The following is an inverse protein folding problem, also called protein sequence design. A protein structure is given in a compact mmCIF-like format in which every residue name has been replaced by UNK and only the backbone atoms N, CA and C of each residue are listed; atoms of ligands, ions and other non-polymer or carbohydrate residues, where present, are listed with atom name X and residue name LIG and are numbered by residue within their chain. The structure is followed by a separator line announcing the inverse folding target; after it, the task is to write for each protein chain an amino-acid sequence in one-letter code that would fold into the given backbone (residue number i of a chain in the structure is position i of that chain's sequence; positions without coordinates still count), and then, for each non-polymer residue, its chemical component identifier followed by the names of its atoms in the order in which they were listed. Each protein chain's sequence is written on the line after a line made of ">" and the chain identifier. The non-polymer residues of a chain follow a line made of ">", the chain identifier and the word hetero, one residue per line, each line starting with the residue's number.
data_IF_542595134148
#
_entry.id   IF_542595134148
#
_cell.length_a   1.000
_cell.length_b   1.000
_cell.length_c   1.000
_cell.angle_alpha   90.00
_cell.angle_beta   90.00
_cell.angle_gamma   90.00
#
_symmetry.space_group_name_H-M   'P 1'
#
loop_
_entity.id
_entity.type
_entity.pdbx_description
1 polymer ?
#
# COMPACT_ATOMS: atom_id res chain seq x y z
N UNK A 1 52.94 -4.94 34.11
CA UNK A 1 53.05 -5.43 32.40
C UNK A 1 51.30 -5.54 32.07
N UNK A 2 50.24 -6.08 33.54
CA UNK A 2 48.55 -5.99 32.76
C UNK A 2 47.99 -4.69 32.38
N UNK A 3 48.29 -3.30 32.59
CA UNK A 3 47.90 -2.41 32.15
C UNK A 3 48.50 -2.04 30.91
N UNK A 4 49.38 -2.73 30.34
CA UNK A 4 49.68 -2.51 28.69
C UNK A 4 49.33 -3.51 28.00
N UNK A 5 48.59 -4.55 28.55
CA UNK A 5 47.98 -5.64 27.37
C UNK A 5 46.92 -4.91 27.51
N UNK A 6 46.12 -4.56 28.76
CA UNK A 6 45.01 -4.29 28.30
C UNK A 6 44.50 -2.62 27.17
N UNK A 7 45.51 -2.16 27.39
CA UNK A 7 45.45 -1.01 26.45
C UNK A 7 46.09 -1.26 24.66
N UNK A 8 46.57 -2.27 24.61
CA UNK A 8 46.88 -3.20 24.03
C UNK A 8 45.54 -3.84 22.80
N UNK A 9 44.53 -3.90 23.97
CA UNK A 9 43.82 -4.74 23.73
C UNK A 9 42.53 -3.60 23.02
N UNK A 10 42.56 -2.87 23.64
CA UNK A 10 41.18 -1.91 23.78
C UNK A 10 41.31 -1.18 22.44
N UNK A 11 43.07 -0.96 21.98
CA UNK A 11 43.02 -0.10 20.59
C UNK A 11 43.12 -1.57 19.42
N UNK A 12 42.93 -2.47 19.51
CA UNK A 12 43.13 -3.69 18.73
C UNK A 12 41.42 -3.73 18.45
N UNK A 13 40.72 -3.54 19.44
CA UNK A 13 38.93 -3.78 19.50
C UNK A 13 38.40 -2.34 18.55
N UNK A 14 39.12 -1.14 19.10
CA UNK A 14 38.84 -0.04 18.10
C UNK A 14 39.20 0.21 16.67
N UNK A 15 40.33 -0.71 16.14
CA UNK A 15 40.86 -0.99 15.10
C UNK A 15 39.57 -1.86 14.01
N UNK A 16 39.44 -3.09 15.00
CA UNK A 16 38.74 -3.90 14.10
C UNK A 16 36.77 -3.59 14.14
N UNK A 17 36.53 -2.42 15.00
CA UNK A 17 35.04 -1.79 14.46
C UNK A 17 35.32 -0.87 13.78
N UNK A 18 36.15 -0.06 13.59
CA UNK A 18 36.71 0.82 12.63
C UNK A 18 36.82 0.50 11.28
N UNK A 19 37.37 -0.52 11.07
CA UNK A 19 37.66 -1.58 10.01
C UNK A 19 36.44 -1.76 9.62
N UNK A 20 35.64 -2.94 10.35
CA UNK A 20 34.26 -3.50 10.04
C UNK A 20 33.20 -2.22 9.95
N UNK A 21 33.29 -1.29 10.32
CA UNK A 21 32.52 0.55 10.02
C UNK A 21 33.04 0.86 8.80
N UNK A 22 34.59 0.42 8.17
CA UNK A 22 34.94 0.78 6.79
C UNK A 22 34.75 0.06 5.76
N UNK A 23 34.34 -0.67 6.53
CA UNK A 23 33.70 -2.27 5.27
C UNK A 23 32.71 -2.23 5.38
N UNK A 24 31.11 -1.19 5.56
CA UNK A 24 30.73 -1.44 5.08
C UNK A 24 30.79 -1.05 3.22
N UNK A 25 31.31 -2.26 2.44
CA UNK A 25 30.87 -2.55 0.77
C UNK A 25 29.75 -1.50 0.86
N UNK A 26 29.49 -0.54 -0.23
CA UNK A 26 28.52 0.02 -0.36
C UNK A 26 27.82 -1.09 -1.11
N UNK A 27 27.34 -1.84 -0.50
CA UNK A 27 26.11 -2.64 -1.27
C UNK A 27 25.21 -1.79 -2.28
N UNK A 28 25.66 -2.09 -3.59
CA UNK A 28 24.92 -1.54 -4.84
C UNK A 28 23.36 -1.94 -4.87
N UNK A 29 22.58 -1.00 -3.96
CA UNK A 29 21.47 -1.77 -3.89
C UNK A 29 20.65 -1.80 -5.54
N UNK A 30 20.53 -2.85 -5.70
CA UNK A 30 19.78 -3.60 -7.13
C UNK A 30 18.30 -3.65 -6.87
N UNK A 31 17.47 -2.19 -7.50
CA UNK A 31 16.28 -2.55 -7.34
C UNK A 31 15.65 -3.74 -8.16
N UNK A 32 14.86 -4.84 -7.30
CA UNK A 32 14.36 -6.01 -8.12
C UNK A 32 15.09 -6.99 -7.67
N UNK A 33 16.22 -7.06 -6.76
CA UNK A 33 17.01 -7.98 -7.04
C UNK A 33 16.32 -9.25 -6.01
N UNK A 34 15.78 -8.53 -4.26
CA UNK A 34 14.70 -9.54 -3.80
C UNK A 34 13.87 -10.08 -4.51
N UNK A 35 12.72 -9.69 -5.61
CA UNK A 35 12.13 -10.35 -6.54
C UNK A 35 12.45 -11.60 -7.80
N UNK A 36 13.64 -10.60 -8.09
CA UNK A 36 14.29 -12.24 -8.94
C UNK A 36 14.42 -12.98 -8.25
N UNK A 37 15.06 -12.85 -6.71
CA UNK A 37 15.69 -13.83 -5.64
C UNK A 37 14.69 -14.63 -5.45
N UNK A 38 13.89 -14.10 -5.17
CA UNK A 38 12.07 -14.72 -5.00
C UNK A 38 11.63 -16.16 -5.95
N UNK A 39 11.64 -15.41 -7.50
CA UNK A 39 11.00 -16.16 -8.61
C UNK A 39 12.29 -17.43 -8.55
N UNK A 40 13.62 -17.19 -8.75
CA UNK A 40 14.43 -18.73 -8.87
C UNK A 40 13.95 -19.38 -7.72
N UNK A 41 13.53 -18.69 -6.65
CA UNK A 41 13.09 -19.65 -5.61
C UNK A 41 11.44 -20.34 -5.47
N UNK A 42 11.10 -19.75 -6.26
CA UNK A 42 9.64 -20.46 -7.14
C UNK A 42 10.11 -21.15 -8.50
N UNK A 43 10.67 -20.75 -9.09
CA UNK A 43 11.25 -21.60 -9.72
C UNK A 43 11.79 -22.85 -9.38
N UNK A 44 12.51 -23.29 -8.42
CA UNK A 44 13.15 -24.87 -8.23
C UNK A 44 11.85 -25.39 -7.25
N UNK A 45 11.17 -24.82 -6.76
CA UNK A 45 9.98 -25.51 -5.97
C UNK A 45 9.27 -25.88 -7.34
N UNK A 46 8.74 -25.43 -8.14
CA UNK A 46 8.22 -25.71 -9.47
C UNK A 46 9.02 -27.03 -10.43
N UNK A 47 10.06 -27.14 -9.95
CA UNK A 47 10.94 -28.01 -10.58
C UNK A 47 11.04 -29.04 -9.49
N UNK A 48 10.62 -29.36 -8.58
CA UNK A 48 11.08 -30.19 -7.30
C UNK A 48 10.05 -31.21 -7.95
N UNK A 49 10.59 -32.61 -7.69
CA UNK A 49 9.73 -34.02 -7.74
C UNK A 49 8.68 -33.83 -6.40
N UNK A 50 8.41 -33.37 -5.83
CA UNK A 50 7.44 -33.13 -4.73
C UNK A 50 6.52 -32.05 -4.59
N UNK A 51 6.26 -31.72 -5.87
CA UNK A 51 5.15 -30.99 -5.95
C UNK A 51 3.99 -31.20 -5.54
N UNK A 52 3.65 -30.55 -4.39
CA UNK A 52 2.02 -31.12 -3.73
C UNK A 52 0.99 -29.79 -3.81
N UNK A 53 -0.46 -29.87 -4.48
CA UNK A 53 -1.27 -28.98 -4.49
C UNK A 53 -1.01 -27.78 -2.84
N UNK A 54 -1.64 -26.51 -3.55
CA UNK A 54 -1.48 -25.77 -2.24
C UNK A 54 -2.87 -26.11 -1.89
N UNK A 55 -2.71 -25.85 -0.77
CA UNK A 55 -4.67 -25.76 0.04
C UNK A 55 -4.63 -24.61 0.07
N UNK A 56 -4.83 -23.73 -0.65
CA UNK A 56 -5.37 -22.50 -1.40
C UNK A 56 -5.83 -22.32 -2.60
N UNK A 57 -5.21 -23.24 -3.07
CA UNK A 57 -5.68 -23.20 -4.79
C UNK A 57 -5.63 -22.37 -5.69
N UNK A 58 -4.48 -21.28 -5.60
CA UNK A 58 -4.11 -20.29 -6.37
C UNK A 58 -5.12 -19.28 -6.01
N UNK A 59 -6.39 -18.97 -5.55
CA UNK A 59 -7.44 -18.38 -5.02
C UNK A 59 -6.85 -16.97 -4.70
N UNK A 60 -7.30 -16.01 -5.25
CA UNK A 60 -6.60 -14.38 -5.26
C UNK A 60 -7.99 -13.73 -4.69
N UNK A 61 -7.27 -12.02 -4.06
CA UNK A 61 -8.77 -11.46 -3.96
C UNK A 61 -8.90 -11.06 -5.31
N UNK A 62 -10.12 -10.46 -5.20
CA UNK A 62 -10.74 -9.66 -6.58
C UNK A 62 -10.53 -8.39 -6.47
N UNK A 63 -9.67 -7.58 -7.76
CA UNK A 63 -8.96 -6.21 -8.11
C UNK A 63 -10.32 -5.36 -7.65
N UNK A 64 -11.52 -5.79 -7.60
CA UNK A 64 -13.21 -5.24 -7.88
C UNK A 64 -13.55 -5.46 -6.90
N UNK A 65 -14.23 -6.77 -6.20
CA UNK A 65 -15.23 -6.85 -5.42
C UNK A 65 -14.51 -6.88 -4.20
N UNK A 66 -14.09 -5.81 -3.51
CA UNK A 66 -13.87 -5.29 -2.07
C UNK A 66 -12.85 -6.56 -1.66
N UNK A 67 -11.82 -6.90 -1.99
CA UNK A 67 -10.80 -7.67 -2.46
C UNK A 67 -9.14 -7.10 -1.78
N UNK A 68 -8.93 -5.63 -2.74
CA UNK A 68 -7.57 -5.68 -2.61
C UNK A 68 -7.69 -4.27 -2.05
N UNK A 69 -8.42 -3.47 -2.18
CA UNK A 69 -8.10 -1.93 -0.75
C UNK A 69 -8.34 -2.47 0.53
N UNK A 70 -7.87 -1.64 1.05
CA UNK A 70 -7.49 -1.49 3.21
C UNK A 70 -8.19 -0.28 3.29
N UNK A 71 -9.09 -0.25 2.50
CA UNK A 71 -10.00 1.22 3.07
C UNK A 71 -11.21 1.12 3.50
N UNK A 72 -11.82 0.20 2.53
CA UNK A 72 -13.00 -0.52 2.93
C UNK A 72 -13.23 -2.14 2.21
N UNK A 73 -12.65 -2.83 2.87
CA UNK A 73 -12.73 -4.44 2.18
C UNK A 73 -13.87 -4.50 2.59
N UNK A 74 -14.40 -5.91 1.99
CA UNK A 74 -15.60 -6.79 2.36
C UNK A 74 -15.26 -7.84 2.48
N UNK A 75 -15.48 -8.67 3.63
CA UNK A 75 -15.83 -10.39 3.80
C UNK A 75 -15.95 -11.17 3.24
N UNK A 76 -14.48 -11.97 2.69
CA UNK A 76 -15.33 -13.11 1.81
C UNK A 76 -15.09 -14.27 2.20
N UNK A 77 -15.55 -15.17 1.01
CA UNK A 77 -14.70 -17.06 1.39
C UNK A 77 -14.01 -17.18 1.69
N UNK A 78 -12.96 -16.85 0.85
CA UNK A 78 -11.58 -16.90 1.12
C UNK A 78 -11.02 -16.33 2.47
N UNK A 79 -11.52 -15.29 2.83
CA UNK A 79 -10.81 -15.05 4.37
C UNK A 79 -11.35 -16.09 5.00
N UNK A 80 -12.23 -16.89 5.63
CA UNK A 80 -12.46 -17.83 6.25
C UNK A 80 -12.14 -19.24 5.77
N UNK A 81 -11.76 -19.31 4.54
CA UNK A 81 -10.55 -20.51 4.23
C UNK A 81 -9.73 -20.58 4.52
N UNK A 82 -8.60 -19.59 4.58
CA UNK A 82 -7.63 -19.12 5.22
C UNK A 82 -7.52 -19.15 6.56
N UNK A 83 -8.55 -18.83 7.71
CA UNK A 83 -8.64 -18.94 8.66
C UNK A 83 -8.71 -20.50 8.89
N UNK A 84 -9.49 -21.38 8.38
CA UNK A 84 -9.35 -22.47 8.24
C UNK A 84 -8.67 -23.31 8.14
N UNK A 85 -7.55 -22.81 6.77
CA UNK A 85 -6.21 -23.71 7.03
C UNK A 85 -5.39 -23.12 7.41
N UNK A 86 -5.18 -21.68 8.62
CA UNK A 86 -4.29 -21.31 9.61
C UNK A 86 -4.45 -22.27 10.75
N UNK A 87 -5.80 -22.42 11.29
CA UNK A 87 -6.29 -23.40 12.36
C UNK A 87 -5.98 -24.82 12.00
N UNK A 88 -5.97 -25.61 11.05
CA UNK A 88 -5.45 -27.03 10.42
C UNK A 88 -3.78 -26.66 10.64
N UNK A 89 -3.09 -25.85 10.15
CA UNK A 89 -1.49 -25.77 10.23
C UNK A 89 -1.22 -25.87 11.60
N UNK A 90 -1.67 -24.85 12.51
CA UNK A 90 -1.57 -24.88 13.95
C UNK A 90 -1.57 -26.16 14.55
N UNK A 91 -2.51 -26.59 14.32
CA UNK A 91 -2.96 -28.50 15.11
C UNK A 91 -2.15 -29.19 14.51
N UNK A 92 -1.58 -28.79 12.97
CA UNK A 92 -0.28 -29.99 12.55
C UNK A 92 0.53 -30.34 13.29
N UNK A 93 1.41 -31.95 12.85
CA UNK A 93 3.03 -31.85 12.91
C UNK A 93 3.99 -31.18 12.30
N UNK A 94 4.98 -30.63 13.11
CA UNK A 94 6.01 -30.07 11.99
C UNK A 94 6.48 -30.94 10.72
N UNK A 95 5.95 -32.21 10.44
CA UNK A 95 6.63 -32.59 8.81
C UNK A 95 5.33 -32.35 8.15
N UNK A 96 4.35 -32.14 8.96
CA UNK A 96 2.86 -31.56 7.91
C UNK A 96 2.93 -30.25 7.94
N UNK A 97 3.58 -29.50 8.71
CA UNK A 97 3.53 -27.91 8.59
C UNK A 97 5.02 -27.71 7.14
N UNK A 98 5.80 -28.45 7.28
CA UNK A 98 6.60 -28.34 6.14
C UNK A 98 5.95 -28.60 4.77
N UNK A 99 4.67 -30.16 4.92
CA UNK A 99 4.59 -30.12 3.49
C UNK A 99 3.45 -28.95 3.09
N UNK A 100 2.88 -28.33 4.44
CA UNK A 100 1.75 -27.33 3.69
C UNK A 100 2.98 -25.84 3.36
N UNK A 101 3.83 -25.82 4.15
CA UNK A 101 4.72 -24.46 3.24
C UNK A 101 5.33 -24.63 2.46
N UNK A 102 5.56 -25.87 1.82
CA UNK A 102 6.44 -26.06 0.68
C UNK A 102 4.96 -26.47 -0.73
N UNK A 103 3.75 -26.35 -0.32
CA UNK A 103 2.88 -26.26 -1.08
C UNK A 103 1.96 -25.32 -1.56
N UNK A 104 2.52 -24.22 -0.34
CA UNK A 104 1.91 -23.03 -0.97
C UNK A 104 2.57 -22.43 -2.02
N UNK A 105 2.12 -22.14 -3.12
CA UNK A 105 2.91 -21.22 -4.25
C UNK A 105 3.20 -19.64 -4.05
N UNK A 106 3.92 -19.17 -4.51
CA UNK A 106 3.95 -17.53 -4.67
C UNK A 106 2.61 -16.37 -4.68
N UNK A 107 1.30 -17.02 -5.86
CA UNK A 107 0.69 -16.67 -5.97
C UNK A 107 0.10 -16.45 -4.59
N UNK A 108 0.08 -17.71 -3.74
CA UNK A 108 -0.94 -17.82 -2.48
C UNK A 108 -0.01 -17.25 -1.18
N UNK A 109 1.29 -17.28 -1.02
CA UNK A 109 1.53 -15.91 -0.43
C UNK A 109 1.51 -14.67 -0.27
N UNK A 110 1.41 -14.31 -1.43
CA UNK A 110 1.03 -13.08 -1.71
C UNK A 110 -0.74 -12.92 -1.26
N UNK A 111 -1.74 -13.69 -1.66
CA UNK A 111 -3.07 -14.13 -0.93
C UNK A 111 -2.81 -13.76 0.57
N UNK A 112 -2.09 -14.80 1.29
CA UNK A 112 -1.73 -14.87 3.05
C UNK A 112 -1.05 -13.42 3.35
N UNK A 113 -0.47 -12.44 2.58
CA UNK A 113 -0.07 -11.54 2.89
C UNK A 113 -0.90 -10.18 2.97
N UNK A 114 -1.90 -10.20 1.69
CA UNK A 114 -2.89 -9.50 1.55
C UNK A 114 -4.46 -9.78 2.37
N UNK A 115 -4.17 -10.94 3.10
CA UNK A 115 -5.27 -11.30 4.23
C UNK A 115 -5.26 -11.17 5.11
N UNK A 116 -3.51 -10.66 5.74
CA UNK A 116 -2.91 -10.47 6.99
C UNK A 116 -3.14 -8.96 7.01
N UNK A 117 -3.32 -8.20 5.65
CA UNK A 117 -3.46 -6.56 5.80
C UNK A 117 -5.56 -6.70 6.38
N UNK A 118 -6.21 -7.91 5.11
CA UNK A 118 -7.52 -7.05 5.11
C UNK A 118 -7.82 -7.61 6.78
N UNK A 119 -7.21 -8.71 7.35
CA UNK A 119 -7.59 -9.17 8.96
C UNK A 119 -7.51 -8.39 10.01
N UNK A 120 -6.48 -7.47 9.85
CA UNK A 120 -6.29 -5.93 10.52
C UNK A 120 -6.90 -5.10 10.42
N UNK A 121 -7.78 -4.91 9.15
CA UNK A 121 -9.00 -3.99 9.15
C UNK A 121 -9.89 -4.29 9.96
N UNK A 122 -10.27 -5.46 9.54
CA UNK A 122 -12.17 -6.21 10.05
C UNK A 122 -11.77 -6.50 11.74
N UNK A 123 -10.46 -7.09 12.25
CA UNK A 123 -10.16 -6.75 13.70
C UNK A 123 -10.22 -5.65 14.41
N UNK A 124 -9.69 -4.30 12.97
CA UNK A 124 -10.10 -2.65 14.41
C UNK A 124 -11.22 -2.94 14.30
N UNK A 125 -12.45 -2.98 12.78
CA UNK A 125 -14.02 -2.80 12.68
C UNK A 125 -14.79 -3.31 13.83
N UNK A 126 -14.26 -4.48 14.12
CA UNK A 126 -15.47 -5.35 14.71
C UNK A 126 -15.07 -6.03 16.04
N UNK A 127 -13.80 -5.97 16.82
CA UNK A 127 -13.58 -6.54 17.92
C UNK A 127 -12.69 -7.89 17.91
N UNK A 128 -12.47 -8.21 16.21
CA UNK A 128 -12.81 -9.85 15.70
C UNK A 128 -11.49 -10.29 16.19
N UNK A 129 -11.82 -11.79 16.82
CA UNK A 129 -10.92 -12.59 17.29
C UNK A 129 -9.73 -12.85 16.45
N UNK A 130 -10.23 -13.20 14.81
CA UNK A 130 -9.71 -13.26 13.62
C UNK A 130 -8.25 -12.52 13.56
N UNK A 131 -8.34 -11.39 13.84
CA UNK A 131 -6.62 -10.68 13.71
C UNK A 131 -5.75 -11.68 14.27
N UNK A 132 -5.87 -12.51 15.19
CA UNK A 132 -5.14 -13.27 16.44
C UNK A 132 -4.50 -14.36 14.86
N UNK A 133 -5.27 -14.92 14.01
CA UNK A 133 -5.28 -15.65 13.06
C UNK A 133 -4.04 -14.86 11.89
N UNK A 134 -3.52 -13.90 11.68
CA UNK A 134 -2.97 -12.91 11.09
C UNK A 134 -1.33 -13.40 11.23
N UNK A 135 -1.11 -13.29 12.48
CA UNK A 135 0.72 -13.53 12.46
C UNK A 135 1.12 -15.20 12.60
N UNK A 136 -0.24 -16.09 13.08
CA UNK A 136 0.06 -17.79 12.54
C UNK A 136 0.05 -17.75 11.27
N UNK A 137 -1.21 -17.13 10.37
CA UNK A 137 -1.11 -17.30 9.19
C UNK A 137 0.26 -17.29 8.16
N UNK A 138 0.88 -15.85 8.91
CA UNK A 138 2.66 -15.46 8.06
C UNK A 138 3.36 -16.72 8.39
N UNK A 139 3.03 -17.10 9.18
CA UNK A 139 4.04 -18.43 9.90
C UNK A 139 4.44 -19.40 8.64
N UNK A 140 3.56 -19.71 8.06
CA UNK A 140 3.07 -20.85 6.43
C UNK A 140 3.90 -20.44 5.55
N UNK A 141 4.61 -18.83 5.66
CA UNK A 141 5.03 -17.98 4.52
C UNK A 141 6.55 -18.49 4.60
N UNK A 142 7.09 -19.28 3.62
CA UNK A 142 8.33 -18.94 3.09
C UNK A 142 8.66 -17.85 2.41
N UNK A 143 9.50 -16.47 3.16
CA UNK A 143 9.73 -15.74 2.66
C UNK A 143 10.71 -15.59 1.60
N UNK A 144 11.55 -16.51 1.35
CA UNK A 144 12.54 -16.48 0.31
C UNK A 144 11.64 -16.57 -0.79
N UNK A 145 10.47 -16.82 -1.17
CA UNK A 145 10.03 -16.95 -2.22
C UNK A 145 8.93 -15.59 -2.68
N UNK A 146 8.58 -14.65 -1.75
CA UNK A 146 8.44 -13.30 -2.07
C UNK A 146 9.83 -12.07 -1.48
N UNK A 147 9.18 -10.56 -1.98
CA UNK A 147 9.90 -10.13 -1.34
C UNK A 147 9.55 -9.54 0.08
N UNK A 148 10.87 -10.13 0.63
CA UNK A 148 10.66 -9.71 1.90
C UNK A 148 9.76 -8.89 2.95
N UNK A 149 10.12 -7.65 1.69
CA UNK A 149 9.27 -6.18 2.15
C UNK A 149 8.05 -6.27 2.16
N UNK A 150 7.67 -7.25 1.63
CA UNK A 150 6.00 -7.03 1.30
C UNK A 150 5.49 -8.38 2.55
N UNK A 151 6.28 -8.87 3.01
CA UNK A 151 5.93 -9.54 4.59
C UNK A 151 6.66 -8.33 5.80
N UNK A 152 7.42 -7.82 5.92
CA UNK A 152 7.37 -6.40 6.89
C UNK A 152 6.14 -5.71 6.91
N UNK A 153 6.10 -5.01 5.88
CA UNK A 153 4.67 -4.43 5.19
C UNK A 153 3.34 -5.45 6.32
N UNK A 154 2.99 -6.09 5.97
CA UNK A 154 1.61 -7.09 6.21
C UNK A 154 2.14 -7.33 8.35
N UNK A 155 3.64 -7.92 8.83
CA UNK A 155 3.31 -7.72 9.97
C UNK A 155 3.17 -6.44 10.56
N UNK A 156 3.70 -5.32 10.24
CA UNK A 156 3.48 -3.54 10.65
C UNK A 156 1.48 -3.36 10.86
N UNK A 157 1.20 -3.82 9.51
CA UNK A 157 -0.64 -4.42 9.82
C UNK A 157 -1.04 -4.67 10.95
N UNK A 158 -0.75 -5.78 11.00
CA UNK A 158 -0.99 -6.64 12.53
C UNK A 158 -0.45 -6.06 13.51
N UNK A 159 0.44 -5.82 13.54
CA UNK A 159 1.51 -5.34 14.74
C UNK A 159 0.04 -4.26 15.35
N UNK A 160 0.07 -3.26 14.32
CA UNK A 160 -0.65 -1.69 14.37
C UNK A 160 -2.29 -2.39 15.39
N UNK A 161 -3.01 -3.30 14.78
CA UNK A 161 -3.97 -4.13 14.77
C UNK A 161 -4.12 -4.44 16.13
N UNK A 162 -3.28 -5.31 16.82
CA UNK A 162 -2.86 -5.79 18.05
C UNK A 162 -2.82 -4.47 19.09
N UNK A 163 -1.75 -4.00 18.66
CA UNK A 163 -1.40 -3.19 19.68
C UNK A 163 -2.75 -2.09 20.03
N UNK A 164 -3.64 -1.50 19.12
CA UNK A 164 -4.64 -0.63 18.94
C UNK A 164 -5.71 -1.59 19.96
N UNK A 165 -6.12 -2.84 19.34
CA UNK A 165 -7.01 -3.69 20.65
C UNK A 165 -6.98 -4.10 21.61
N UNK A 166 -5.44 -3.78 21.78
CA UNK A 166 -4.64 -4.45 23.13
C UNK A 166 -5.20 -5.47 23.13
N UNK A 167 -4.81 -6.66 22.46
CA UNK A 167 -4.52 -7.89 22.67
C UNK A 167 -2.84 -8.03 23.12
N UNK A 168 -2.75 -9.44 23.38
CA UNK A 168 -1.00 -10.06 24.01
C UNK A 168 -0.24 -9.93 22.86
N UNK A 169 0.45 -9.05 22.58
CA UNK A 169 1.59 -8.91 21.14
C UNK A 169 2.20 -9.94 21.67
N UNK A 170 2.89 -9.91 22.47
CA UNK A 170 4.26 -11.24 22.99
C UNK A 170 3.92 -12.48 22.96
N UNK A 171 2.67 -13.14 23.46
CA UNK A 171 2.38 -14.13 23.50
C UNK A 171 1.69 -14.72 21.87
N UNK A 172 1.17 -13.73 20.80
CA UNK A 172 0.76 -14.11 19.37
C UNK A 172 2.03 -13.97 18.63
N UNK A 173 3.41 -12.91 18.69
CA UNK A 173 4.81 -13.35 18.45
C UNK A 173 4.99 -14.79 18.36
N UNK A 174 5.17 -14.87 19.97
CA UNK A 174 5.36 -16.20 20.30
C UNK A 174 5.34 -17.73 19.59
N UNK A 175 4.16 -17.85 19.70
CA UNK A 175 3.02 -18.60 18.86
C UNK A 175 3.56 -18.66 17.48
N UNK A 176 3.46 -17.71 16.79
CA UNK A 176 4.30 -17.97 15.05
C UNK A 176 5.24 -17.81 14.61
N UNK A 177 6.20 -17.44 15.75
CA UNK A 177 7.62 -17.72 16.07
C UNK A 177 8.01 -18.97 15.80
N UNK A 178 7.47 -19.76 16.56
CA UNK A 178 7.46 -21.77 17.09
C UNK A 178 7.19 -21.55 16.08
N UNK A 179 6.20 -21.65 15.35
CA UNK A 179 5.12 -22.85 14.18
C UNK A 179 5.73 -22.00 12.41
N UNK A 180 6.99 -20.75 12.74
CA UNK A 180 7.49 -20.40 11.10
C UNK A 180 9.05 -21.53 11.08
N UNK A 181 8.94 -21.01 9.83
CA UNK A 181 10.39 -21.49 8.88
C UNK A 181 11.17 -21.09 9.79
N UNK A 182 13.00 -21.51 9.60
CA UNK A 182 13.77 -20.68 10.03
C UNK A 182 14.19 -18.80 9.81
N UNK A 183 13.82 -18.61 8.25
CA UNK A 183 13.50 -17.50 7.74
C UNK A 183 12.59 -16.15 8.36
N UNK A 184 11.40 -16.97 8.30
CA UNK A 184 10.43 -15.96 8.86
C UNK A 184 9.89 -15.90 10.67
N UNK A 185 10.74 -16.74 11.01
CA UNK A 185 11.30 -16.78 12.56
C UNK A 185 12.19 -15.35 12.56
N UNK A 186 13.35 -15.64 11.86
CA UNK A 186 14.51 -14.32 11.75
C UNK A 186 13.05 -13.24 11.65
N UNK A 187 12.11 -12.97 10.82
CA UNK A 187 12.03 -11.54 10.38
C UNK A 187 10.98 -11.48 11.23
N UNK A 188 9.94 -12.44 12.25
CA UNK A 188 9.03 -12.15 12.87
C UNK A 188 9.77 -11.35 14.57
N UNK A 189 10.51 -12.16 14.78
CA UNK A 189 11.29 -12.04 16.12
C UNK A 189 12.44 -10.76 15.73
N UNK A 190 12.73 -10.43 14.45
CA UNK A 190 13.72 -8.97 14.11
C UNK A 190 12.58 -7.82 14.09
N UNK A 191 11.26 -8.20 13.84
CA UNK A 191 10.29 -6.92 13.81
C UNK A 191 10.09 -6.63 15.19
N UNK A 192 10.05 -7.76 16.16
CA UNK A 192 9.47 -7.74 17.54
C UNK A 192 10.50 -7.17 18.36
N UNK A 193 11.84 -7.08 17.83
CA UNK A 193 12.89 -6.36 18.57
C UNK A 193 13.06 -4.72 18.28
N UNK A 194 12.44 -4.39 16.97
CA UNK A 194 11.93 -3.22 16.56
C UNK A 194 12.16 -1.94 17.74
N UNK A 195 12.49 -0.86 17.54
CA UNK A 195 12.30 0.44 18.11
C UNK A 195 10.88 0.68 17.76
N UNK A 196 10.08 1.29 19.03
CA UNK A 196 8.20 1.82 18.58
C UNK A 196 8.33 2.38 16.76
N UNK A 197 8.99 3.28 16.83
CA UNK A 197 8.98 4.44 16.02
C UNK A 197 9.26 3.61 14.57
N UNK A 198 10.59 2.93 14.57
CA UNK A 198 10.27 1.70 13.52
C UNK A 198 9.54 1.08 12.73
N UNK A 199 8.67 0.37 14.00
CA UNK A 199 7.28 -0.70 13.79
C UNK A 199 6.22 0.09 13.35
N UNK A 200 5.80 1.60 13.09
CA UNK A 200 5.15 2.02 12.91
C UNK A 200 4.30 2.31 11.96
N UNK A 201 3.27 1.46 11.33
CA UNK A 201 2.47 1.47 10.50
C UNK A 201 3.07 2.32 9.00
N UNK A 202 2.83 3.91 9.72
CA UNK A 202 3.27 4.90 8.63
C UNK A 202 4.90 5.05 8.05
N UNK A 203 5.36 4.16 9.46
CA UNK A 203 6.47 4.55 8.54
C UNK A 203 7.29 3.05 8.11
N UNK A 204 6.76 2.02 9.03
CA UNK A 204 7.27 0.69 7.90
C UNK A 204 6.56 -0.01 6.71
N UNK A 205 4.86 0.78 6.84
CA UNK A 205 3.92 0.41 5.61
C UNK A 205 3.82 1.35 4.33
N UNK A 206 3.57 2.83 5.45
CA UNK A 206 3.56 3.97 4.19
C UNK A 206 2.25 3.94 4.18
N UNK A 207 1.65 3.57 5.24
CA UNK A 207 0.03 4.06 5.43
C UNK A 207 -0.54 4.28 6.88
N UNK A 208 -1.67 5.29 6.61
CA UNK A 208 -2.22 5.81 7.92
C UNK A 208 -3.79 5.42 7.85
N UNK A 209 -3.76 5.36 9.57
CA UNK A 209 -5.57 5.04 9.70
C UNK A 209 -6.10 6.10 9.29
N UNK A 210 -7.32 5.35 9.02
CA UNK A 210 -8.11 6.74 8.75
C UNK A 210 -9.61 5.94 9.33
N UNK A 211 -10.77 7.04 9.22
CA UNK A 211 -11.70 6.51 10.09
C UNK A 211 -12.98 6.66 8.59
N UNK A 212 -13.39 5.82 8.34
CA UNK A 212 -14.19 5.99 7.13
C UNK A 212 -15.81 5.82 7.87
N UNK A 213 -16.91 6.16 6.80
CA UNK A 213 -18.30 5.97 7.54
C UNK A 213 -18.56 4.26 7.73
N UNK A 214 -17.62 3.61 6.98
CA UNK A 214 -17.83 1.92 7.44
C UNK A 214 -16.78 1.48 8.78
N UNK A 215 -16.53 2.40 8.93
CA UNK A 215 -15.27 1.89 9.88
C UNK A 215 -13.74 2.71 9.56
N UNK A 216 -13.03 1.92 10.57
CA UNK A 216 -11.27 2.14 10.59
C UNK A 216 -10.98 1.54 9.03
N UNK A 217 -10.50 2.45 8.01
CA UNK A 217 -9.16 1.40 7.51
C UNK A 217 -8.50 2.16 7.20
N UNK A 218 -7.49 2.02 6.25
CA UNK A 218 -5.81 2.51 5.93
C UNK A 218 -5.90 3.06 4.85
N UNK A 219 -4.78 4.42 4.48
CA UNK A 219 -4.47 5.08 3.38
C UNK A 219 -3.84 5.04 2.98
N UNK A 220 -2.82 4.91 1.85
CA UNK A 220 -1.07 5.48 1.57
C UNK A 220 -1.12 6.98 1.78
N UNK A 221 0.13 6.56 2.08
CA UNK A 221 0.67 7.83 2.64
C UNK A 221 1.95 7.91 2.10
N UNK A 222 2.35 9.41 0.64
CA UNK A 222 3.93 9.55 0.72
C UNK A 222 4.02 10.50 1.25
N UNK A 223 5.35 10.88 0.49
CA UNK A 223 6.35 11.68 1.21
C UNK A 223 5.97 13.35 1.48
N UNK A 224 5.20 13.61 0.97
CA UNK A 224 4.76 15.21 0.62
C UNK A 224 4.30 15.83 2.02
N UNK A 225 4.44 17.48 2.31
CA UNK A 225 3.93 17.46 3.19
C UNK A 225 2.00 17.31 3.28
N UNK A 226 1.57 16.93 4.41
CA UNK A 226 0.13 17.07 4.75
C UNK A 226 -0.42 17.18 5.93
N UNK A 227 -0.91 18.79 6.03
CA UNK A 227 -1.49 19.43 6.90
C UNK A 227 -2.98 20.03 5.87
N UNK A 228 -4.06 19.65 5.72
CA UNK A 228 -4.96 20.43 4.87
C UNK A 228 -6.04 20.66 5.99
N UNK A 229 -6.50 21.88 5.80
CA UNK A 229 -7.91 22.24 6.80
C UNK A 229 -9.04 21.41 6.32
N UNK A 230 -9.18 20.93 5.32
CA UNK A 230 -10.71 20.20 4.89
C UNK A 230 -10.26 18.87 4.94
N UNK A 231 -11.03 17.82 5.51
CA UNK A 231 -10.96 16.44 5.13
C UNK A 231 -11.04 15.55 3.50
N UNK A 232 -9.66 16.01 2.91
CA UNK A 232 -9.43 15.87 1.55
C UNK A 232 -9.92 14.45 1.14
N UNK A 233 -9.43 13.23 1.95
CA UNK A 233 -10.08 12.00 1.89
C UNK A 233 -11.24 11.34 1.80
N UNK A 234 -12.20 11.87 2.97
CA UNK A 234 -13.70 12.27 2.86
C UNK A 234 -14.04 12.75 1.56
N UNK A 235 -13.33 13.95 0.77
CA UNK A 235 -13.96 14.29 -0.71
C UNK A 235 -13.94 13.50 -1.47
N UNK A 236 -12.67 12.63 -1.47
CA UNK A 236 -12.31 11.85 -2.63
C UNK A 236 -12.68 10.79 -2.36
N UNK A 237 -12.94 10.07 -1.48
CA UNK A 237 -13.81 8.84 -1.08
C UNK A 237 -15.02 9.04 -1.86
N UNK A 238 -15.81 10.18 -1.22
CA UNK A 238 -17.20 10.35 -1.88
C UNK A 238 -17.21 10.71 -3.18
N UNK A 239 -16.19 11.65 -3.87
CA UNK A 239 -16.14 11.54 -5.69
C UNK A 239 -16.11 9.46 -5.53
N UNK A 240 -14.86 9.20 -5.04
CA UNK A 240 -14.67 8.07 -5.30
C UNK A 240 -16.20 7.14 -6.15
N UNK A 241 -17.09 6.75 -4.73
CA UNK A 241 -18.24 6.53 -5.04
C UNK A 241 -19.01 6.78 -6.02
N UNK A 242 -19.26 7.78 -6.36
CA UNK A 242 -20.16 8.62 -7.49
C UNK A 242 -19.33 8.22 -8.76
N UNK A 243 -18.47 8.06 -8.92
CA UNK A 243 -17.38 7.54 -10.55
C UNK A 243 -17.57 6.18 -10.38
N UNK A 244 -17.62 6.00 -9.17
CA UNK A 244 -17.99 4.06 -9.71
C UNK A 244 -19.77 3.49 -9.96
N UNK A 245 -20.74 4.65 -10.07
CA UNK A 245 -21.66 4.74 -10.24
C UNK A 245 -22.00 4.89 -12.22
N UNK A 246 -21.20 5.56 -12.54
CA UNK A 246 -20.24 5.82 -13.75
C UNK A 246 -19.61 4.49 -14.19
N UNK A 247 -18.48 4.51 -15.26
CA UNK A 247 -18.32 3.58 -15.78
C UNK A 247 -17.03 2.58 -15.13
N UNK A 248 -16.64 3.44 -14.14
CA UNK A 248 -15.51 2.95 -13.57
C UNK A 248 -15.54 2.16 -12.01
N UNK A 249 -14.43 1.61 -11.22
CA UNK A 249 -14.40 1.38 -10.18
C UNK A 249 -12.80 2.13 -9.35
N UNK A 250 -13.48 2.54 -8.50
CA UNK A 250 -12.81 3.32 -7.80
C UNK A 250 -11.87 2.45 -7.18
N UNK A 251 -10.47 2.52 -7.49
CA UNK A 251 -9.34 1.67 -6.45
C UNK A 251 -8.82 2.44 -5.23
N UNK A 252 -8.11 3.37 -5.39
CA UNK A 252 -7.52 3.65 -4.12
C UNK A 252 -6.94 5.41 -3.84
N UNK A 253 -7.67 5.82 -2.81
CA UNK A 253 -7.23 6.92 -2.51
C UNK A 253 -5.79 6.79 -1.81
N UNK A 254 -4.84 8.05 -1.94
CA UNK A 254 -3.53 8.24 -1.45
C UNK A 254 -3.26 9.72 -0.84
N UNK A 255 -3.04 9.55 0.33
CA UNK A 255 -2.57 11.36 1.02
C UNK A 255 -1.16 11.73 0.67
N UNK A 256 -0.50 12.98 0.67
CA UNK A 256 0.47 13.32 0.71
C UNK A 256 1.63 13.32 -0.42
N UNK A 257 0.64 12.92 -1.60
CA UNK A 257 0.89 12.64 -3.16
C UNK A 257 1.47 14.19 -3.48
N UNK A 258 2.85 13.74 -4.24
CA UNK A 258 3.21 14.82 -5.47
C UNK A 258 2.08 14.64 -6.44
N UNK A 259 1.83 15.99 -6.98
CA UNK A 259 0.93 16.02 -8.34
C UNK A 259 1.81 16.26 -9.17
N UNK A 260 2.50 14.72 -10.08
CA UNK A 260 3.35 15.05 -11.01
C UNK A 260 3.14 16.25 -11.87
N UNK A 261 4.02 17.02 -12.45
CA UNK A 261 4.25 18.38 -13.66
C UNK A 261 3.93 17.72 -14.80
N UNK A 262 3.97 16.58 -15.30
CA UNK A 262 4.03 16.01 -16.43
C UNK A 262 1.87 15.91 -16.55
N UNK A 263 1.33 16.19 -15.65
CA UNK A 263 -0.02 16.19 -15.71
C UNK A 263 -0.72 17.31 -16.04
N UNK A 264 0.41 18.02 -15.46
CA UNK A 264 0.01 19.94 -15.16
C UNK A 264 1.29 20.75 -15.80
N UNK A 265 0.78 20.45 -17.31
CA UNK A 265 1.85 21.33 -18.34
C UNK A 265 1.31 22.38 -18.34
N UNK A 266 1.78 23.52 -17.57
CA UNK A 266 1.43 25.04 -17.62
C UNK A 266 2.44 25.90 -18.19
N UNK A 267 1.94 27.41 -17.95
CA UNK A 267 2.65 28.25 -19.07
C UNK A 267 3.92 28.58 -18.69
N UNK A 268 4.42 28.31 -17.32
CA UNK A 268 5.55 28.38 -17.07
C UNK A 268 5.87 27.16 -15.72
N UNK A 269 6.62 25.79 -16.05
CA UNK A 269 6.65 25.14 -14.89
C UNK A 269 7.66 25.36 -13.70
N UNK A 270 8.28 26.32 -13.19
CA UNK A 270 8.47 26.94 -12.32
C UNK A 270 7.78 27.35 -11.56
N UNK A 271 6.95 28.31 -12.16
CA UNK A 271 5.78 28.83 -11.66
C UNK A 271 4.58 28.11 -10.60
N UNK A 272 4.41 27.01 -11.33
CA UNK A 272 3.67 25.64 -11.62
C UNK A 272 3.51 25.10 -10.36
N UNK A 273 5.44 24.78 -9.98
CA UNK A 273 6.59 23.80 -9.02
C UNK A 273 6.28 25.14 -7.81
N UNK A 274 6.55 26.16 -7.91
CA UNK A 274 6.40 27.65 -6.85
C UNK A 274 5.02 27.33 -6.45
N UNK A 275 3.91 27.63 -6.97
CA UNK A 275 2.39 27.66 -5.82
C UNK A 275 2.18 26.11 -5.86
N UNK A 276 2.52 25.43 -6.48
CA UNK A 276 1.78 23.97 -5.86
C UNK A 276 2.79 23.43 -4.40
N UNK A 277 4.01 24.03 -4.40
CA UNK A 277 4.55 23.72 -3.32
C UNK A 277 3.99 24.98 -1.85
N UNK A 278 2.95 25.55 -1.91
CA UNK A 278 2.35 26.32 -1.24
C UNK A 278 0.93 25.78 -0.89
N UNK A 279 0.88 24.59 -1.41
CA UNK A 279 -0.42 23.62 -0.74
C UNK A 279 -0.21 23.11 0.40
N UNK A 280 -1.11 22.99 0.79
CA UNK A 280 -1.76 22.65 2.17
C UNK A 280 -1.54 20.85 2.25
N UNK A 281 -1.99 20.24 1.21
CA UNK A 281 -1.96 18.90 1.10
C UNK A 281 -2.89 18.40 -0.17
N UNK A 282 -2.22 17.39 -0.76
CA UNK A 282 -2.64 16.51 -1.77
C UNK A 282 -3.33 15.05 -1.68
N UNK A 283 -4.56 14.79 -2.43
CA UNK A 283 -4.89 13.55 -2.37
C UNK A 283 -4.71 13.10 -3.35
N UNK A 284 -4.85 11.63 -4.18
CA UNK A 284 -4.68 11.14 -5.06
C UNK A 284 -6.19 10.32 -5.05
N UNK A 285 -6.78 9.79 -6.26
CA UNK A 285 -7.50 9.01 -6.44
C UNK A 285 -7.59 8.23 -7.70
N UNK A 286 -7.47 7.21 -7.33
CA UNK A 286 -7.39 5.90 -9.09
C UNK A 286 -8.48 5.41 -8.99
N UNK A 287 -8.74 5.33 -9.81
CA UNK A 287 -10.03 4.62 -10.43
C UNK A 287 -9.66 3.64 -12.01
N UNK A 288 -10.21 2.40 -12.12
CA UNK A 288 -10.12 1.76 -13.17
C UNK A 288 -11.33 1.61 -14.23
N UNK A 289 -11.42 1.45 -15.63
CA UNK A 289 -12.64 1.31 -16.04
C UNK A 289 -12.89 0.18 -15.95
N UNK A 290 -14.35 -0.53 -16.40
CA UNK A 290 -14.96 -1.34 -16.04
C UNK A 290 -15.03 -2.31 -17.26
N UNK A 291 -14.16 -3.59 -17.04
CA UNK A 291 -13.84 -4.76 -18.65
C UNK A 291 -15.07 -4.40 -19.24
N UNK A 292 -16.44 -4.07 -19.06
CA UNK A 292 -17.75 -4.22 -20.34
C UNK A 292 -17.37 -2.87 -20.89
N UNK A 293 -16.82 -1.83 -20.68
CA UNK A 293 -16.69 -0.83 -21.34
C UNK A 293 -15.84 -0.85 -22.57
N UNK A 294 -14.85 -1.62 -22.41
CA UNK A 294 -13.60 -1.49 -23.20
C UNK A 294 -12.67 -2.91 -22.86
N UNK A 295 -12.24 -3.55 -24.21
CA UNK A 295 -11.31 -4.71 -23.80
C UNK A 295 -9.77 -4.44 -23.61
N UNK A 296 -9.57 -3.17 -23.66
CA UNK A 296 -8.21 -2.76 -23.24
C UNK A 296 -8.24 -1.65 -21.99
N UNK A 297 -9.39 -2.19 -21.14
CA UNK A 297 -9.35 -1.96 -19.59
C UNK A 297 -8.34 -1.93 -18.82
N UNK A 298 -7.26 -2.42 -18.80
CA UNK A 298 -6.00 -2.59 -18.18
C UNK A 298 -5.39 -1.46 -18.75
N UNK A 299 -5.56 -1.25 -19.54
CA UNK A 299 -4.47 -0.08 -20.67
C UNK A 299 -4.57 1.21 -19.88
N UNK A 300 -6.29 1.45 -19.70
CA UNK A 300 -6.85 2.63 -19.62
C UNK A 300 -6.12 3.19 -17.64
N UNK A 301 -5.92 4.23 -17.54
CA UNK A 301 -5.40 4.85 -16.26
C UNK A 301 -6.37 6.23 -16.48
N UNK A 302 -7.05 6.26 -15.27
CA UNK A 302 -7.85 7.66 -14.67
C UNK A 302 -7.34 7.86 -13.10
N UNK A 303 -6.74 8.84 -13.38
CA UNK A 303 -6.47 9.82 -12.08
C UNK A 303 -7.24 10.97 -11.68
N UNK A 304 -7.54 11.02 -10.67
CA UNK A 304 -7.79 12.36 -10.00
C UNK A 304 -7.02 12.81 -8.57
N UNK A 305 -7.10 13.95 -8.53
CA UNK A 305 -6.15 14.73 -7.70
C UNK A 305 -6.73 15.90 -7.08
N UNK A 306 -7.02 15.90 -5.72
CA UNK A 306 -6.86 17.20 -4.98
C UNK A 306 -6.14 17.69 -4.44
N UNK A 307 -5.86 19.34 -4.13
CA UNK A 307 -4.99 19.73 -3.51
C UNK A 307 -5.70 21.21 -2.93
N UNK A 308 -5.28 21.42 -2.06
CA UNK A 308 -5.62 22.08 -1.10
C UNK A 308 -4.55 23.34 -0.95
N UNK A 309 -5.01 24.72 -1.33
CA UNK A 309 -4.21 25.79 -0.80
C UNK A 309 -4.85 26.70 0.81
N UNK A 310 -3.79 27.60 0.91
CA UNK A 310 -4.53 28.49 2.10
C UNK A 310 -5.90 29.15 1.81
N UNK A 311 -6.23 29.45 0.63
CA UNK A 311 -7.07 30.31 0.42
C UNK A 311 -7.54 29.85 -1.33
N UNK A 312 -8.80 30.59 -1.76
CA UNK A 312 -9.49 30.40 -3.13
C UNK A 312 -8.25 31.40 -3.95
N UNK A 313 -8.33 32.60 -3.33
CA UNK A 313 -7.01 33.31 -4.59
C UNK A 313 -5.94 32.43 -5.08
N UNK A 314 -5.44 31.63 -3.95
CA UNK A 314 -3.99 31.03 -4.31
C UNK A 314 -4.42 29.37 -5.36
N UNK A 315 -5.86 28.53 -4.76
CA UNK A 315 -6.10 27.95 -5.72
C UNK A 315 -6.55 28.61 -7.24
N UNK A 316 -7.21 29.39 -7.52
CA UNK A 316 -7.47 30.14 -8.43
C UNK A 316 -6.20 30.52 -9.73
N UNK A 317 -5.12 31.19 -8.59
CA UNK A 317 -3.89 31.41 -8.96
C UNK A 317 -3.38 30.46 -9.68
N UNK A 318 -2.95 29.38 -9.05
CA UNK A 318 -2.98 27.94 -9.29
C UNK A 318 -3.90 27.53 -10.51
N UNK A 319 -4.75 27.11 -10.54
CA UNK A 319 -5.73 27.01 -12.03
C UNK A 319 -5.37 27.57 -12.86
N UNK A 320 -4.88 29.07 -13.21
CA UNK A 320 -4.86 29.76 -13.89
C UNK A 320 -3.47 29.51 -14.67
N UNK A 321 -2.17 29.05 -14.10
CA UNK A 321 -0.90 28.64 -14.59
C UNK A 321 -1.05 27.46 -15.59
N UNK A 322 -1.77 26.49 -15.69
CA UNK A 322 -2.33 25.65 -16.04
C UNK A 322 -2.83 25.99 -17.72
N UNK A 323 -3.96 27.38 -18.25
CA UNK A 323 -3.84 27.39 -18.89
C UNK A 323 -5.39 26.79 -19.55
N UNK A 324 -5.44 26.61 -20.83
CA UNK A 324 -6.67 25.70 -21.37
C UNK A 324 -6.27 24.59 -21.51
N UNK A 325 -7.49 23.65 -21.05
CA UNK A 325 -8.26 22.27 -21.53
C UNK A 325 -8.32 22.40 -22.63
N UNK A 326 -7.83 20.48 -22.88
CA UNK A 326 -8.09 20.22 -24.69
C UNK A 326 -6.53 20.41 -25.34
N UNK A 327 -5.96 21.01 -24.97
CA UNK A 327 -4.30 21.58 -25.34
C UNK A 327 -3.77 20.56 -25.53
N UNK A 328 -3.79 19.41 -24.73
CA UNK A 328 -2.57 18.12 -24.25
C UNK A 328 -3.15 17.10 -25.27
N UNK A 329 -2.03 16.02 -25.30
CA UNK A 329 -2.37 14.80 -25.95
C UNK A 329 -2.59 13.71 -25.10
N UNK A 330 -3.87 14.39 -23.82
CA UNK A 330 -4.34 13.29 -23.36
C UNK A 330 -5.50 14.23 -22.95
N UNK A 331 -6.56 13.79 -22.25
CA UNK A 331 -7.55 13.98 -21.82
C UNK A 331 -7.71 14.93 -20.28
N UNK A 332 -7.75 15.37 -20.37
CA UNK A 332 -7.58 16.08 -18.57
C UNK A 332 -9.33 17.52 -18.24
N UNK A 333 -9.30 17.53 -17.05
CA UNK A 333 -10.45 18.16 -16.79
C UNK A 333 -9.90 18.92 -15.34
N UNK A 334 -10.04 20.22 -15.14
CA UNK A 334 -9.25 20.67 -13.94
C UNK A 334 -10.46 22.04 -13.61
N UNK A 335 -10.61 22.23 -12.11
CA UNK A 335 -11.10 23.34 -11.53
C UNK A 335 -10.68 23.68 -10.28
N UNK A 336 -11.30 24.85 -9.61
CA UNK A 336 -10.99 24.96 -8.23
C UNK A 336 -12.58 25.38 -8.27
N UNK A 337 -12.47 24.82 -6.39
CA UNK A 337 -13.89 25.29 -5.62
C UNK A 337 -13.58 25.91 -4.45
N UNK A 338 -13.66 26.76 -4.32
CA UNK A 338 -12.88 27.64 -2.96
C UNK A 338 -11.27 27.29 -2.76
N UNK A 339 -10.86 26.96 -1.98
CA UNK A 339 -9.69 26.87 -1.44
C UNK A 339 -8.63 25.36 -2.28
N UNK A 340 -9.85 24.80 -2.66
CA UNK A 340 -9.64 23.29 -3.22
C UNK A 340 -9.26 23.34 -4.77
N UNK A 341 -7.90 22.93 -4.87
CA UNK A 341 -8.06 22.81 -6.76
C UNK A 341 -7.97 21.13 -7.22
N UNK A 342 -8.57 21.04 -8.19
CA UNK A 342 -8.90 19.71 -8.71
C UNK A 342 -8.72 19.22 -10.29
N UNK A 343 -8.26 18.40 -10.62
CA UNK A 343 -7.09 17.66 -12.00
C UNK A 343 -8.03 15.98 -11.93
N UNK A 344 -8.29 15.82 -13.05
CA UNK A 344 -9.01 14.67 -13.38
C UNK A 344 -7.77 14.87 -14.69
N UNK A 345 -7.67 13.24 -15.10
CA UNK A 345 -6.49 13.23 -16.01
C UNK A 345 -7.45 11.66 -16.53
N UNK A 346 -7.54 11.17 -17.49
CA UNK A 346 -7.69 10.12 -18.29
C UNK A 346 -6.55 9.99 -19.78
N UNK A 347 -6.23 8.60 -20.04
CA UNK A 347 -4.86 8.06 -20.70
C UNK A 347 -5.02 6.86 -20.62
N UNK A 348 -4.60 6.51 -21.94
CA UNK A 348 -3.88 4.80 -21.91
C UNK A 348 -2.29 5.00 -22.07
N UNK A 349 -2.18 4.17 -21.28
CA UNK A 349 -0.69 3.80 -20.60
C UNK A 349 -0.04 2.95 -21.83
N UNK A 350 -0.47 2.10 -22.84
CA UNK A 350 -0.24 1.45 -23.72
C UNK A 350 -0.05 1.85 -24.99
N UNK A 351 1.24 1.41 -25.99
CA UNK A 351 0.87 2.33 -27.29
C UNK A 351 0.42 1.75 -27.93
N UNK A 352 -0.29 2.37 -28.99
CA UNK A 352 -1.18 1.62 -30.05
C UNK A 352 -2.03 1.57 -29.31
N UNK A 353 -3.13 1.90 -28.26
CA UNK A 353 -4.27 1.84 -27.61
C UNK A 353 -4.62 3.48 -27.21
N UNK A 354 -5.61 3.46 -28.01
CA UNK A 354 -6.42 4.89 -27.81
C UNK A 354 -6.98 5.46 -26.32
N UNK A 355 -6.85 6.49 -25.88
CA UNK A 355 -7.28 7.08 -24.40
C UNK A 355 -8.98 6.83 -24.53
N UNK A 356 -9.46 6.24 -23.59
CA UNK A 356 -11.21 5.83 -23.23
C UNK A 356 -11.71 7.40 -23.46
N UNK A 357 -11.46 8.36 -22.54
CA UNK A 357 -12.04 9.43 -22.61
C UNK A 357 -11.09 10.46 -23.31
N UNK A 358 -12.47 11.73 -23.73
CA UNK A 358 -11.88 12.86 -24.67
C UNK A 358 -12.05 13.79 -23.47
N UNK A 359 -11.40 14.98 -23.93
CA UNK A 359 -11.68 16.29 -22.97
C UNK A 359 -13.56 16.52 -22.62
N UNK A 360 -14.17 16.13 -23.89
CA UNK A 360 -15.26 16.52 -24.27
C UNK A 360 -16.15 15.94 -23.14
N UNK A 361 -15.80 14.42 -22.78
CA UNK A 361 -16.43 12.90 -22.26
C UNK A 361 -16.30 13.28 -20.79
N UNK A 362 -15.03 13.76 -20.30
CA UNK A 362 -14.35 14.05 -18.77
C UNK A 362 -15.62 14.76 -18.39
N UNK A 363 -16.15 15.78 -18.96
CA UNK A 363 -16.94 17.18 -18.84
C UNK A 363 -18.03 16.59 -17.96
N UNK A 364 -18.90 15.70 -18.34
CA UNK A 364 -19.90 14.91 -17.08
C UNK A 364 -19.53 14.87 -15.71
N UNK A 365 -18.37 14.67 -15.57
CA UNK A 365 -18.01 14.66 -14.19
C UNK A 365 -18.21 15.83 -13.41
N UNK A 366 -17.53 17.11 -13.65
CA UNK A 366 -17.28 18.23 -13.33
C UNK A 366 -18.51 18.60 -12.21
N UNK A 367 -19.97 19.04 -12.47
CA UNK A 367 -20.56 19.01 -11.68
C UNK A 367 -20.67 18.55 -10.56
N UNK A 368 -20.66 16.85 -10.54
CA UNK A 368 -20.20 16.13 -9.65
C UNK A 368 -19.11 16.10 -8.73
N UNK A 369 -18.11 16.92 -9.57
CA UNK A 369 -16.92 16.59 -8.37
C UNK A 369 -16.89 18.17 -7.96
N UNK A 370 -17.83 19.18 -8.30
CA UNK A 370 -17.66 20.81 -7.66
C UNK A 370 -18.86 20.59 -6.57
N UNK A 371 -19.69 19.72 -6.98
CA UNK A 371 -20.63 20.07 -6.19
C UNK A 371 -20.42 18.86 -4.82
N UNK A 372 -19.42 17.81 -4.79
CA UNK A 372 -18.98 16.84 -3.91
C UNK A 372 -18.40 17.98 -2.95
N UNK A 373 -16.99 18.23 -3.37
CA UNK A 373 -16.07 19.71 -2.91
C UNK A 373 -17.24 20.80 -2.13
N UNK A 374 -18.08 21.45 -2.67
CA UNK A 374 -18.85 22.04 -1.65
C UNK A 374 -19.52 21.17 -0.62
N UNK A 375 -20.10 20.12 -0.65
CA UNK A 375 -21.03 19.70 0.17
C UNK A 375 -20.33 19.14 1.79
N UNK A 376 -19.05 18.53 1.51
CA UNK A 376 -18.20 18.88 3.06
C UNK A 376 -17.82 20.61 3.26
N UNK A 377 -18.51 20.15 4.45
CA UNK A 377 -18.35 21.89 5.36
C UNK A 377 -17.00 21.37 6.33
N UNK A 378 -16.25 21.74 6.18
CA UNK A 378 -15.33 21.82 7.67
C UNK A 378 -15.84 22.20 8.58
N UNK A 379 -15.27 21.09 9.80
CA UNK A 379 -15.79 20.99 11.36
C UNK A 379 -15.23 22.37 12.06
#
# INVERSE_FOLDING_TARGET
>A
MLKIALVGFAILMIIIIAISCKIKKKQEFVIGNEMAEADKNEQQRLNSNDLVESPLGNQKYSDFEGGTTFQNPTEVELDKKIIQITKEYQSSSEEERVKIRKSISKNDIYTILSFCKRVTVFGLRGQNENITFGLAALSMVEVERCDYRDALVSIAFLNHGIERIKLNADELYEEAINLANPRMKELLSSFKELDPKSKKIETMAGFTEYQFESGIGFIPCGYEKYNPQRDLPSIAFTIGKEIEKDKYQAADISIAQELPIVWIKGKSEDDVKRVLNQSLGTVSLQAYIREEFTKDWVSQMFLFYLVEFENENKATEFKKLLGEEGTDKFARMFGSVENIFYILISRSTTVGVEDYETNESLQRLRELIERKIREEKSH
#
